data_IF_991612378395
#
_entry.id   IF_991612378395
#
_cell.length_a   1.000
_cell.length_b   1.000
_cell.length_c   1.000
_cell.angle_alpha   90.00
_cell.angle_beta   90.00
_cell.angle_gamma   90.00
#
_symmetry.space_group_name_H-M   'P 1'
#
loop_
_entity.id
_entity.type
_entity.pdbx_description
1 polymer ?
#
# COMPACT_ATOMS: atom_id res chain seq x y z
N UNK A 1 9.08 -24.13 -34.60
CA UNK A 1 7.90 -24.10 -34.40
C UNK A 1 7.01 -24.28 -33.54
N UNK A 2 7.12 -23.18 -32.75
CA UNK A 2 6.66 -23.45 -31.09
C UNK A 2 6.46 -21.86 -30.76
N UNK A 3 5.92 -20.75 -31.64
CA UNK A 3 5.67 -19.52 -30.72
C UNK A 3 4.37 -19.03 -31.25
N UNK A 4 3.77 -19.65 -31.68
CA UNK A 4 2.30 -19.27 -32.88
C UNK A 4 1.16 -19.93 -31.68
N UNK A 5 0.91 -20.28 -30.97
CA UNK A 5 -0.14 -20.34 -30.15
C UNK A 5 -0.34 -19.87 -28.81
N UNK A 6 0.35 -18.73 -28.55
CA UNK A 6 0.23 -17.80 -27.23
C UNK A 6 -0.36 -16.96 -27.00
N UNK A 7 -1.06 -16.32 -28.29
CA UNK A 7 -1.66 -15.02 -29.00
C UNK A 7 -3.09 -15.09 -28.71
N UNK A 8 -3.75 -16.44 -29.08
CA UNK A 8 -5.00 -16.28 -29.12
C UNK A 8 -6.18 -16.13 -28.20
N UNK A 9 -5.20 -17.10 -27.16
CA UNK A 9 -6.05 -17.13 -25.31
C UNK A 9 -6.25 -15.75 -24.85
N UNK A 10 -5.33 -14.25 -25.16
CA UNK A 10 -5.76 -13.55 -24.78
C UNK A 10 -6.82 -12.17 -24.70
N UNK A 11 -7.39 -12.77 -26.18
CA UNK A 11 -8.66 -11.60 -26.57
C UNK A 11 -10.32 -11.95 -26.24
N UNK A 12 -10.10 -13.52 -26.16
CA UNK A 12 -11.27 -13.84 -25.46
C UNK A 12 -12.32 -13.72 -24.09
N UNK A 13 -11.52 -13.22 -22.95
CA UNK A 13 -11.35 -12.62 -21.68
C UNK A 13 -11.77 -11.47 -21.54
N UNK A 14 -11.50 -10.41 -22.72
CA UNK A 14 -11.81 -9.10 -22.62
C UNK A 14 -13.13 -8.23 -22.57
N UNK A 15 -14.10 -9.75 -23.03
CA UNK A 15 -15.63 -9.29 -24.44
C UNK A 15 -16.46 -9.82 -22.87
N UNK A 16 -16.33 -10.36 -21.96
CA UNK A 16 -17.24 -10.35 -20.55
C UNK A 16 -17.43 -9.74 -19.25
N UNK A 17 -16.96 -8.95 -19.35
CA UNK A 17 -16.29 -7.93 -18.37
C UNK A 17 -16.88 -6.68 -18.53
N UNK A 18 -17.88 -6.62 -19.42
CA UNK A 18 -18.61 -4.97 -19.65
C UNK A 18 -19.82 -5.37 -19.52
N UNK A 19 -20.53 -6.08 -19.21
CA UNK A 19 -22.14 -6.33 -19.11
C UNK A 19 -22.28 -6.55 -17.27
N UNK A 20 -21.25 -6.24 -16.46
CA UNK A 20 -21.41 -6.91 -14.53
C UNK A 20 -22.17 -4.84 -14.67
N UNK A 21 -21.52 -4.20 -14.72
CA UNK A 21 -21.54 -2.19 -13.97
C UNK A 21 -22.81 -1.61 -13.79
N UNK A 22 -23.89 -2.39 -14.39
CA UNK A 22 -25.19 -1.84 -14.22
C UNK A 22 -26.64 -2.28 -13.43
N UNK A 23 -25.84 -3.27 -12.57
CA UNK A 23 -27.25 -4.58 -11.97
C UNK A 23 -27.12 -4.24 -10.44
N UNK A 24 -26.30 -3.70 -9.80
CA UNK A 24 -25.84 -3.02 -8.34
C UNK A 24 -26.15 -2.05 -7.52
N UNK A 25 -26.94 -0.99 -8.54
CA UNK A 25 -27.09 0.43 -7.64
C UNK A 25 -28.86 0.58 -7.17
N UNK A 26 -29.43 -0.67 -7.90
CA UNK A 26 -31.03 -0.02 -7.00
C UNK A 26 -30.88 -0.75 -6.00
N UNK A 27 -30.67 -1.87 -5.38
CA UNK A 27 -30.03 -2.43 -3.99
C UNK A 27 -29.72 -1.06 -3.27
N UNK A 28 -28.61 -0.52 -3.54
CA UNK A 28 -28.23 0.51 -2.45
C UNK A 28 -28.83 1.82 -1.92
N UNK A 29 -29.55 2.29 -3.02
CA UNK A 29 -30.42 3.01 -3.60
C UNK A 29 -31.87 2.63 -2.18
N UNK A 30 -31.86 1.28 -2.03
CA UNK A 30 -32.96 1.18 -1.80
C UNK A 30 -32.96 1.17 0.45
N UNK A 31 -31.48 0.37 0.21
CA UNK A 31 -31.32 0.86 1.98
C UNK A 31 -31.17 2.22 2.30
N UNK A 32 -30.54 3.56 1.40
CA UNK A 32 -30.02 4.01 1.86
C UNK A 32 -31.37 4.79 2.00
N UNK A 33 -32.68 4.94 0.82
CA UNK A 33 -34.06 5.16 1.30
C UNK A 33 -34.41 4.53 2.68
N UNK A 34 -34.75 3.39 2.95
CA UNK A 34 -35.26 2.30 4.19
C UNK A 34 -34.37 3.31 5.52
N UNK A 35 -33.02 3.29 5.35
CA UNK A 35 -32.22 3.81 6.52
C UNK A 35 -32.82 5.54 6.94
N UNK A 36 -32.78 6.04 5.61
CA UNK A 36 -33.50 7.36 5.95
C UNK A 36 -35.07 7.89 6.32
N UNK A 37 -36.21 6.90 5.75
CA UNK A 37 -37.53 6.71 5.88
C UNK A 37 -37.35 6.46 7.64
N UNK A 38 -36.72 5.36 7.99
CA UNK A 38 -36.68 4.79 8.97
C UNK A 38 -35.80 5.89 10.17
N UNK A 39 -35.39 6.29 9.93
CA UNK A 39 -34.62 7.85 10.63
C UNK A 39 -35.92 8.49 10.90
N UNK A 40 -36.24 8.99 9.62
CA UNK A 40 -37.58 9.48 9.85
C UNK A 40 -38.83 9.87 10.28
N UNK A 41 -39.28 8.25 10.71
CA UNK A 41 -40.32 7.88 11.23
C UNK A 41 -39.81 7.70 13.06
N UNK A 42 -38.22 8.00 13.48
CA UNK A 42 -37.85 7.94 14.58
C UNK A 42 -37.49 6.21 14.92
N UNK A 43 -37.57 5.61 13.92
CA UNK A 43 -37.12 4.19 14.30
C UNK A 43 -35.42 3.75 14.16
N UNK A 44 -35.04 4.37 15.29
CA UNK A 44 -33.35 4.16 14.79
C UNK A 44 -32.54 3.21 14.77
N UNK A 45 -33.54 2.04 15.63
CA UNK A 45 -32.60 0.56 15.68
C UNK A 45 -32.73 0.37 14.25
N UNK A 46 -33.91 0.25 13.23
CA UNK A 46 -34.10 -0.14 12.34
C UNK A 46 -33.38 0.81 10.73
N UNK A 47 -33.32 2.22 11.21
CA UNK A 47 -32.36 3.53 10.26
C UNK A 47 -30.87 2.86 10.52
N UNK A 48 -30.58 2.32 11.80
CA UNK A 48 -28.97 1.86 11.99
C UNK A 48 -28.49 0.70 11.36
N UNK A 49 -29.38 -0.67 11.33
CA UNK A 49 -29.32 -1.57 10.64
C UNK A 49 -29.25 -1.49 8.88
N UNK A 50 -30.20 -0.40 8.42
CA UNK A 50 -30.67 -0.38 7.37
C UNK A 50 -29.15 0.42 6.81
N UNK A 51 -28.78 1.44 7.45
CA UNK A 51 -27.38 1.95 7.28
C UNK A 51 -26.09 1.02 7.20
N UNK A 52 -26.13 0.40 8.29
CA UNK A 52 -24.97 -0.70 8.32
C UNK A 52 -24.60 -1.82 7.34
N UNK A 53 -26.28 -2.48 6.72
CA UNK A 53 -26.34 -3.37 5.76
C UNK A 53 -25.82 -2.53 4.06
N UNK A 54 -25.88 -1.07 4.14
CA UNK A 54 -25.25 -0.57 2.93
C UNK A 54 -24.04 -0.49 3.48
N UNK A 55 -23.12 -0.04 4.08
CA UNK A 55 -21.95 -0.14 4.61
C UNK A 55 -21.11 -1.16 3.70
N UNK A 56 -21.75 -2.31 4.49
CA UNK A 56 -21.37 -3.85 4.18
C UNK A 56 -21.57 -4.18 2.53
N UNK A 57 -22.67 -3.90 1.97
CA UNK A 57 -22.96 -4.27 1.12
C UNK A 57 -22.18 -3.70 -0.46
N UNK A 58 -21.25 -2.29 0.03
CA UNK A 58 -21.02 -1.61 -0.37
C UNK A 58 -19.18 -1.61 -0.91
N UNK A 59 -18.48 -2.92 -0.79
CA UNK A 59 -17.40 -3.38 -0.89
C UNK A 59 -16.63 -3.03 -2.08
N UNK A 60 -17.38 -2.11 -3.15
CA UNK A 60 -16.94 -2.39 -4.43
C UNK A 60 -17.68 -0.72 -5.46
N UNK A 61 -17.84 -0.34 -4.03
CA UNK A 61 -18.68 1.20 -4.61
C UNK A 61 -17.38 2.39 -4.67
N UNK A 62 -18.51 3.67 -5.40
CA UNK A 62 -17.70 4.72 -5.09
C UNK A 62 -17.59 5.71 -3.30
N UNK A 63 -16.02 6.11 -3.76
CA UNK A 63 -16.30 5.75 -1.99
C UNK A 63 -17.44 7.14 -1.02
N UNK A 64 -17.85 8.17 -2.41
CA UNK A 64 -18.77 9.25 -2.53
C UNK A 64 -19.93 8.45 -2.25
N UNK A 65 -20.84 7.28 -2.44
CA UNK A 65 -21.89 6.93 -2.47
C UNK A 65 -22.34 6.32 -0.63
N UNK A 66 -20.71 5.84 -0.27
CA UNK A 66 -20.99 5.48 1.21
C UNK A 66 -20.73 6.26 2.15
N UNK A 67 -20.58 7.75 1.88
CA UNK A 67 -20.57 8.73 2.15
C UNK A 67 -22.14 8.70 3.44
N UNK A 68 -22.70 8.96 2.40
CA UNK A 68 -24.42 9.04 2.97
C UNK A 68 -24.96 8.07 4.02
N UNK A 69 -24.49 6.97 4.03
CA UNK A 69 -24.62 5.95 5.34
C UNK A 69 -23.77 6.10 6.50
N UNK A 70 -22.79 6.95 6.81
CA UNK A 70 -22.39 7.41 7.27
C UNK A 70 -23.10 8.79 8.18
N UNK A 71 -24.06 9.39 7.16
CA UNK A 71 -24.55 10.83 7.50
C UNK A 71 -25.45 10.49 7.99
N UNK A 72 -26.39 9.08 8.25
CA UNK A 72 -27.48 9.01 8.17
C UNK A 72 -27.05 7.91 9.85
N UNK A 73 -26.05 7.26 10.11
CA UNK A 73 -25.49 6.88 11.15
C UNK A 73 -25.00 8.00 12.20
N UNK A 74 -24.74 9.08 11.80
CA UNK A 74 -23.87 10.02 12.59
C UNK A 74 -25.49 11.03 13.59
N UNK A 75 -26.61 11.12 12.08
CA UNK A 75 -27.72 11.47 12.52
C UNK A 75 -28.77 10.45 13.70
N UNK A 76 -28.46 9.21 13.52
CA UNK A 76 -28.81 8.43 14.65
C UNK A 76 -28.51 8.20 16.00
N UNK A 77 -27.27 8.44 15.66
CA UNK A 77 -26.26 8.77 17.24
C UNK A 77 -26.31 9.79 17.53
N UNK A 78 -26.54 11.00 17.43
CA UNK A 78 -27.07 11.99 17.64
C UNK A 78 -28.55 11.95 18.78
N UNK A 79 -29.43 11.58 17.99
CA UNK A 79 -30.80 11.37 18.12
C UNK A 79 -30.54 10.40 19.44
N UNK A 80 -29.90 9.45 19.26
CA UNK A 80 -29.85 8.46 20.49
C UNK A 80 -28.73 9.04 22.26
N UNK A 81 -28.59 9.88 21.90
CA UNK A 81 -27.36 10.72 22.55
C UNK A 81 -26.24 10.19 22.57
N UNK A 82 -25.62 9.46 21.63
CA UNK A 82 -24.59 8.75 21.46
C UNK A 82 -23.62 9.23 21.06
N UNK A 83 -23.09 10.21 21.52
CA UNK A 83 -22.57 11.70 20.98
C UNK A 83 -21.19 10.97 20.35
N UNK A 84 -19.99 10.16 21.60
CA UNK A 84 -19.03 9.90 20.79
C UNK A 84 -19.15 8.87 19.32
N UNK A 85 -20.24 8.12 19.23
CA UNK A 85 -20.28 7.40 18.02
C UNK A 85 -20.42 7.97 16.92
N UNK A 86 -21.91 9.36 17.15
CA UNK A 86 -21.76 10.27 16.20
C UNK A 86 -20.83 11.16 15.62
N UNK A 87 -20.00 11.31 16.60
CA UNK A 87 -18.55 11.95 16.05
C UNK A 87 -17.48 11.26 15.42
N UNK A 88 -17.50 9.30 15.78
CA UNK A 88 -16.70 8.83 14.71
C UNK A 88 -17.39 8.48 12.89
N UNK A 89 -18.48 8.83 12.90
CA UNK A 89 -19.22 8.64 11.57
C UNK A 89 -19.16 10.12 10.95
N UNK A 90 -19.31 11.03 11.50
CA UNK A 90 -18.52 12.75 10.89
C UNK A 90 -17.03 12.58 10.84
N UNK A 91 -16.48 11.78 11.11
CA UNK A 91 -15.18 11.89 11.50
C UNK A 91 -14.69 11.05 10.00
N UNK A 92 -15.32 9.97 10.15
CA UNK A 92 -15.22 9.31 8.46
C UNK A 92 -15.54 10.24 7.58
N UNK A 93 -16.77 10.81 7.07
CA UNK A 93 -17.30 11.94 6.42
C UNK A 93 -15.72 12.81 5.94
N UNK A 94 -15.44 13.33 6.88
CA UNK A 94 -14.40 14.26 7.06
C UNK A 94 -12.90 14.10 6.73
N UNK A 95 -12.75 12.45 6.87
CA UNK A 95 -11.65 11.96 6.15
C UNK A 95 -11.90 11.72 4.69
N UNK A 96 -12.88 11.54 4.22
CA UNK A 96 -12.66 11.66 2.57
C UNK A 96 -12.97 12.77 1.82
N UNK A 97 -13.93 13.71 2.30
CA UNK A 97 -14.14 15.12 1.85
C UNK A 97 -14.06 16.11 3.32
N UNK A 98 -12.68 16.55 3.52
CA UNK A 98 -12.95 17.44 4.85
C UNK A 98 -13.61 18.87 4.59
N UNK A 99 -13.74 19.35 3.49
CA UNK A 99 -14.73 20.44 3.14
C UNK A 99 -16.05 20.51 3.29
N UNK A 100 -16.41 19.20 3.50
CA UNK A 100 -17.88 18.40 3.52
C UNK A 100 -18.89 19.48 4.78
N UNK A 101 -20.06 19.88 4.43
CA UNK A 101 -20.75 20.51 5.27
C UNK A 101 -22.04 19.91 5.20
N UNK A 102 -22.79 20.05 6.42
CA UNK A 102 -24.35 19.53 6.55
C UNK A 102 -25.26 21.20 5.96
N UNK A 103 -26.21 20.43 5.34
CA UNK A 103 -27.64 21.67 5.25
C UNK A 103 -28.12 22.05 6.70
N UNK A 104 -27.80 23.52 7.18
CA UNK A 104 -28.02 24.09 8.72
C UNK A 104 -30.02 23.58 8.31
N UNK A 105 -30.17 24.22 6.89
CA UNK A 105 -31.93 23.78 6.69
C UNK A 105 -32.51 23.00 7.43
N UNK A 106 -31.92 21.96 6.50
CA UNK A 106 -32.50 20.68 6.78
C UNK A 106 -31.57 19.04 7.86
N UNK A 107 -30.90 20.09 8.64
CA UNK A 107 -30.17 19.32 9.58
C UNK A 107 -30.40 20.05 11.49
N UNK A 108 -30.61 19.09 12.18
CA UNK A 108 -31.04 19.66 13.49
C UNK A 108 -29.60 20.56 14.20
N UNK A 109 -30.22 21.80 15.14
CA UNK A 109 -29.04 22.58 15.70
C UNK A 109 -28.44 21.49 16.57
N UNK A 110 -28.62 20.31 17.05
CA UNK A 110 -28.10 19.39 17.97
C UNK A 110 -26.60 18.80 17.22
N UNK A 111 -27.06 18.26 15.84
CA UNK A 111 -26.45 17.13 14.50
C UNK A 111 -25.59 18.43 14.17
N UNK A 112 -25.90 19.53 13.96
CA UNK A 112 -24.50 20.65 13.71
C UNK A 112 -23.52 21.00 14.74
N UNK A 113 -23.54 20.89 15.96
CA UNK A 113 -23.20 21.07 16.65
C UNK A 113 -22.27 19.58 16.78
N UNK A 114 -22.22 18.37 16.84
CA UNK A 114 -21.82 17.56 16.76
C UNK A 114 -20.78 17.06 15.64
N UNK A 115 -21.25 17.48 14.62
CA UNK A 115 -20.26 17.86 13.50
C UNK A 115 -19.48 18.79 13.43
N UNK A 116 -19.86 19.98 14.13
CA UNK A 116 -18.59 20.53 13.88
C UNK A 116 -17.75 20.93 15.15
N UNK A 117 -18.30 19.84 15.82
CA UNK A 117 -17.18 19.81 17.05
C UNK A 117 -16.24 17.99 16.17
N UNK A 118 -16.75 17.38 15.64
CA UNK A 118 -16.17 16.20 14.92
C UNK A 118 -14.95 17.07 14.00
N UNK A 119 -15.54 17.92 13.38
CA UNK A 119 -14.84 18.82 12.01
C UNK A 119 -13.66 19.95 12.72
N UNK A 120 -13.53 20.06 14.00
CA UNK A 120 -12.63 20.80 15.04
C UNK A 120 -11.84 19.49 14.85
N UNK A 121 -11.75 18.69 15.58
CA UNK A 121 -10.84 17.87 16.22
C UNK A 121 -10.30 16.98 14.99
N UNK A 122 -10.97 17.09 14.15
CA UNK A 122 -10.31 16.20 12.88
C UNK A 122 -9.40 17.11 12.44
N UNK A 123 -9.32 18.38 11.76
CA UNK A 123 -8.49 19.37 12.00
C UNK A 123 -7.20 19.77 13.12
N UNK A 124 -8.01 19.54 13.95
CA UNK A 124 -6.87 19.52 14.81
C UNK A 124 -5.51 18.32 14.91
N UNK A 125 -6.16 16.87 14.70
CA UNK A 125 -5.54 15.86 14.34
C UNK A 125 -4.93 15.76 12.92
N UNK A 126 -5.04 16.26 11.67
CA UNK A 126 -4.86 16.76 10.80
C UNK A 126 -3.75 17.38 10.84
N UNK A 127 -3.79 18.70 11.21
CA UNK A 127 -2.76 19.44 11.86
C UNK A 127 -1.17 19.29 12.41
N UNK A 128 -1.88 18.18 13.55
CA UNK A 128 -0.86 17.77 14.40
C UNK A 128 0.24 16.71 13.62
N UNK A 129 -0.67 15.91 12.55
CA UNK A 129 0.53 14.60 11.87
C UNK A 129 1.09 14.75 10.67
N UNK A 130 2.19 14.41 10.66
CA UNK A 130 3.22 14.49 9.80
C UNK A 130 2.34 14.31 8.41
N UNK A 131 2.69 15.20 7.01
CA UNK A 131 1.90 15.05 6.00
C UNK A 131 2.16 13.52 5.12
N UNK A 132 3.41 12.90 5.56
CA UNK A 132 3.40 11.72 5.13
C UNK A 132 2.00 10.27 5.59
N UNK A 133 1.28 10.72 6.72
CA UNK A 133 0.18 10.07 7.30
C UNK A 133 -0.98 10.44 6.87
N UNK A 134 -1.24 11.57 6.12
CA UNK A 134 -2.24 12.26 5.30
C UNK A 134 -2.08 11.21 3.86
N UNK A 135 -1.45 10.83 2.97
CA UNK A 135 -1.10 10.50 1.87
C UNK A 135 -2.10 8.72 1.93
N UNK A 136 -3.32 8.40 0.69
CA UNK A 136 -3.80 7.37 0.78
C UNK A 136 -1.92 6.14 0.51
N UNK A 137 -2.56 5.36 1.54
CA UNK A 137 -1.54 4.70 1.34
C UNK A 137 -0.86 4.42 0.29
N UNK A 138 -1.68 3.85 -1.13
CA UNK A 138 -1.15 3.38 -2.61
C UNK A 138 0.24 4.11 -2.64
N UNK A 139 -0.49 5.56 -2.39
CA UNK A 139 0.87 6.83 -2.45
C UNK A 139 1.90 6.64 -2.10
N UNK A 140 1.92 6.97 -1.10
CA UNK A 140 3.24 6.49 0.06
C UNK A 140 3.93 5.08 -0.44
N UNK A 141 3.19 4.05 -0.43
CA UNK A 141 4.06 2.64 -1.54
C UNK A 141 4.82 2.90 -2.55
N UNK A 142 4.17 3.58 -3.52
CA UNK A 142 4.65 3.58 -4.75
C UNK A 142 6.08 4.67 -4.52
N UNK A 143 5.40 5.93 -4.02
CA UNK A 143 6.69 6.90 -3.74
C UNK A 143 7.96 6.15 -2.94
N UNK A 144 8.05 5.23 -1.93
CA UNK A 144 9.08 4.67 -1.39
C UNK A 144 9.71 3.63 -2.35
N UNK A 145 8.45 2.99 -2.91
CA UNK A 145 9.22 1.86 -4.16
C UNK A 145 9.91 2.37 -5.02
N UNK A 146 9.45 3.75 -5.57
CA UNK A 146 10.27 4.39 -6.58
C UNK A 146 11.83 4.55 -5.65
N UNK A 147 11.94 5.14 -5.02
CA UNK A 147 13.24 5.71 -3.99
C UNK A 147 14.18 4.62 -3.53
N UNK A 148 13.53 3.39 -3.30
CA UNK A 148 14.02 1.71 -3.15
C UNK A 148 14.36 1.16 -3.99
N UNK A 149 14.55 1.57 -5.34
CA UNK A 149 14.87 1.17 -6.34
C UNK A 149 16.26 2.35 -6.77
N UNK A 150 16.31 3.36 -6.67
CA UNK A 150 17.71 4.68 -6.69
C UNK A 150 18.23 4.05 -5.59
N UNK A 151 17.88 3.72 -4.65
CA UNK A 151 18.86 3.37 -3.16
C UNK A 151 18.04 2.64 -2.62
N UNK A 152 18.91 1.45 -2.17
CA UNK A 152 18.50 0.67 -1.51
C UNK A 152 18.34 1.36 0.17
N UNK A 153 16.74 0.74 1.35
CA UNK A 153 16.87 1.42 2.02
C UNK A 153 16.18 3.04 2.36
N UNK A 154 16.19 3.39 1.36
CA UNK A 154 15.73 4.86 1.06
C UNK A 154 14.46 5.21 1.42
N UNK A 155 12.94 4.11 0.84
CA UNK A 155 11.90 3.83 0.68
C UNK A 155 11.72 3.89 1.92
N UNK A 156 12.14 3.22 2.68
CA UNK A 156 12.42 2.95 4.42
C UNK A 156 12.57 3.45 5.39
N UNK A 157 13.48 4.32 4.99
CA UNK A 157 13.40 5.88 5.84
C UNK A 157 12.59 6.73 5.48
N UNK A 158 12.01 6.71 4.06
CA UNK A 158 10.96 7.84 4.09
C UNK A 158 9.28 7.51 4.79
N UNK A 159 9.47 6.13 4.74
CA UNK A 159 8.48 5.84 5.65
C UNK A 159 8.61 5.85 7.19
N UNK A 160 9.83 6.39 7.74
CA UNK A 160 10.18 6.92 9.19
C UNK A 160 10.76 5.01 9.94
N UNK A 161 10.90 4.62 8.90
CA UNK A 161 11.44 2.87 9.42
C UNK A 161 12.85 3.30 8.96
N UNK A 162 13.57 3.71 10.52
CA UNK A 162 15.02 4.50 10.48
C UNK A 162 15.81 3.44 10.57
N UNK A 163 15.78 2.23 11.52
CA UNK A 163 16.43 1.04 11.63
C UNK A 163 16.70 -0.32 10.75
N UNK A 164 15.32 0.32 9.99
CA UNK A 164 15.20 -0.85 8.57
C UNK A 164 16.12 -0.45 7.15
N UNK A 165 15.69 0.73 7.76
CA UNK A 165 16.40 1.42 6.08
C UNK A 165 17.28 1.42 6.07
N UNK A 166 18.39 1.82 7.20
CA UNK A 166 19.56 1.55 7.85
C UNK A 166 20.17 0.04 7.45
N UNK A 167 19.43 -1.26 8.05
CA UNK A 167 20.01 -2.28 7.98
C UNK A 167 19.98 -2.39 6.57
N UNK A 168 19.59 -2.36 5.58
CA UNK A 168 19.22 -3.15 4.40
C UNK A 168 20.33 -2.09 3.70
N UNK A 169 20.46 -0.39 3.34
CA UNK A 169 21.53 0.15 2.58
C UNK A 169 22.71 -0.27 3.24
N UNK A 170 23.25 -0.89 4.39
CA UNK A 170 24.30 -1.66 4.94
C UNK A 170 24.70 -2.58 4.34
N UNK A 171 24.09 -3.16 4.04
CA UNK A 171 23.82 -4.54 3.48
C UNK A 171 24.19 -4.65 2.44
N UNK A 172 23.38 -3.63 1.60
CA UNK A 172 23.52 -3.98 0.34
C UNK A 172 25.12 -3.22 -0.23
N UNK A 173 25.57 -2.50 0.70
CA UNK A 173 26.65 -1.36 0.44
C UNK A 173 27.76 -2.60 0.87
N UNK A 174 27.81 -3.19 1.44
CA UNK A 174 28.67 -4.58 2.03
C UNK A 174 28.56 -5.47 0.95
N UNK A 175 27.49 -5.55 0.41
CA UNK A 175 27.50 -7.02 -0.93
C UNK A 175 28.04 -6.32 -1.99
N UNK A 176 27.45 -5.25 -2.28
CA UNK A 176 28.28 -4.51 -3.40
C UNK A 176 29.86 -4.62 -3.59
N UNK A 177 30.19 -3.91 -2.15
CA UNK A 177 31.65 -3.96 -2.48
C UNK A 177 32.47 -4.95 -2.24
N UNK A 178 31.67 -5.97 -1.53
CA UNK A 178 32.24 -7.39 -1.52
C UNK A 178 32.24 -8.42 -3.07
N UNK A 179 31.39 -7.79 -3.56
CA UNK A 179 30.88 -8.16 -5.05
C UNK A 179 32.25 -7.60 -6.23
N UNK A 180 32.44 -6.26 -5.96
CA UNK A 180 33.43 -5.73 -6.69
C UNK A 180 34.78 -6.65 -6.25
N UNK A 181 35.13 -6.70 -5.18
CA UNK A 181 36.50 -6.82 -4.34
C UNK A 181 36.70 -8.77 -5.25
N UNK A 182 35.16 -8.93 -5.46
CA UNK A 182 35.12 -10.93 -5.84
C UNK A 182 35.52 -10.78 -7.67
N UNK A 183 34.89 -9.36 -7.91
CA UNK A 183 35.46 -9.65 -9.49
C UNK A 183 36.90 -9.15 -9.85
N UNK A 184 37.37 -8.10 -9.29
CA UNK A 184 39.02 -8.08 -9.42
C UNK A 184 39.72 -9.57 -9.03
N UNK A 185 39.53 -9.89 -7.87
CA UNK A 185 40.04 -11.20 -7.75
C UNK A 185 40.25 -12.46 -8.86
N UNK A 186 38.91 -12.59 -8.93
CA UNK A 186 38.19 -13.18 -9.94
C UNK A 186 38.61 -13.07 -11.58
N UNK A 187 39.29 -12.08 -11.73
CA UNK A 187 40.15 -11.61 -13.33
C UNK A 187 41.37 -11.67 -12.96
N UNK A 188 42.13 -11.42 -11.66
CA UNK A 188 43.31 -11.79 -11.69
C UNK A 188 43.77 -13.58 -11.78
N UNK A 189 42.69 -14.10 -11.17
CA UNK A 189 42.87 -15.71 -11.07
C UNK A 189 43.03 -15.96 -12.48
N UNK A 190 41.95 -15.59 -13.14
CA UNK A 190 41.85 -15.85 -14.53
C UNK A 190 43.12 -15.37 -15.52
N UNK A 191 43.99 -14.21 -15.32
CA UNK A 191 44.96 -14.24 -15.68
C UNK A 191 46.08 -14.96 -15.46
N UNK A 192 46.50 -15.26 -14.04
CA UNK A 192 47.15 -16.13 -13.93
C UNK A 192 47.22 -17.70 -14.71
N UNK A 193 45.83 -17.76 -14.52
CA UNK A 193 45.82 -19.16 -15.17
C UNK A 193 45.67 -19.16 -16.60
N UNK A 194 45.44 -17.99 -17.40
CA UNK A 194 46.26 -18.21 -18.76
C UNK A 194 47.89 -17.74 -19.26
N UNK A 195 48.18 -17.01 -18.00
CA UNK A 195 49.81 -16.92 -18.34
C UNK A 195 50.62 -18.56 -18.37
N UNK A 196 49.86 -18.97 -18.15
CA UNK A 196 50.75 -20.55 -18.20
C UNK A 196 50.93 -21.28 -19.57
N UNK A 197 51.63 -21.08 -20.25
CA UNK A 197 51.87 -21.38 -21.68
C UNK A 197 52.28 -23.15 -21.71
N UNK A 198 52.57 -23.70 -20.96
CA UNK A 198 53.00 -25.27 -21.12
C UNK A 198 51.48 -26.10 -20.57
N UNK A 199 51.10 -26.85 -21.82
CA UNK A 199 49.72 -27.16 -21.02
C UNK A 199 49.62 -28.61 -20.66
N UNK A 200 50.77 -29.61 -20.12
CA UNK A 200 50.90 -30.23 -19.73
C UNK A 200 51.66 -30.00 -18.22
N UNK A 201 51.84 -28.94 -17.94
CA UNK A 201 52.66 -28.22 -16.16
C UNK A 201 50.93 -28.86 -15.36
N UNK A 202 51.39 -29.86 -14.41
CA UNK A 202 50.24 -29.89 -13.17
C UNK A 202 49.60 -28.78 -12.63
N UNK A 203 50.42 -27.63 -12.82
CA UNK A 203 50.01 -26.30 -11.74
C UNK A 203 49.07 -25.64 -12.52
N UNK A 204 48.44 -25.87 -13.79
CA UNK A 204 47.45 -25.52 -15.10
C UNK A 204 46.44 -25.94 -14.01
N UNK A 205 45.98 -26.88 -13.77
CA UNK A 205 44.72 -27.42 -13.09
C UNK A 205 44.45 -27.07 -11.81
N UNK A 206 45.33 -26.78 -11.13
CA UNK A 206 45.25 -26.22 -10.04
C UNK A 206 44.61 -24.65 -9.74
N UNK A 207 45.57 -23.62 -10.56
CA UNK A 207 44.97 -22.54 -11.43
C UNK A 207 43.67 -22.45 -11.95
N UNK A 208 43.50 -23.46 -12.73
CA UNK A 208 41.65 -23.74 -12.86
C UNK A 208 40.97 -23.85 -11.89
N UNK A 209 41.45 -24.68 -11.11
CA UNK A 209 40.62 -25.06 -9.64
C UNK A 209 40.19 -23.57 -8.92
N UNK A 210 41.38 -23.00 -8.94
CA UNK A 210 41.53 -21.83 -7.96
C UNK A 210 40.41 -20.87 -8.42
N UNK A 211 40.84 -20.60 -9.87
CA UNK A 211 39.75 -19.76 -10.60
C UNK A 211 37.87 -20.22 -10.64
N UNK A 212 38.53 -21.32 -10.83
CA UNK A 212 36.87 -22.02 -10.71
C UNK A 212 35.40 -21.79 -9.67
N UNK A 213 36.87 -21.73 -8.35
CA UNK A 213 36.62 -21.44 -6.59
C UNK A 213 35.79 -19.93 -7.22
N UNK A 214 36.76 -19.46 -6.94
CA UNK A 214 36.86 -17.64 -7.00
C UNK A 214 35.53 -17.16 -8.04
N UNK A 215 35.41 -17.54 -9.47
CA UNK A 215 34.19 -17.48 -9.82
C UNK A 215 32.46 -17.76 -9.22
N UNK A 216 32.62 -19.13 -8.66
CA UNK A 216 31.71 -19.62 -8.12
C UNK A 216 31.24 -18.62 -6.47
N UNK A 217 32.31 -18.21 -6.03
CA UNK A 217 31.91 -17.48 -4.84
C UNK A 217 31.59 -16.20 -5.20
N UNK A 218 32.53 -15.45 -6.37
CA UNK A 218 31.61 -13.75 -6.86
C UNK A 218 30.26 -14.37 -7.47
N UNK A 219 29.68 -15.28 -8.34
CA UNK A 219 28.26 -15.62 -8.22
C UNK A 219 27.27 -15.39 -7.28
N UNK A 220 27.87 -16.25 -6.80
CA UNK A 220 26.94 -16.53 -5.14
C UNK A 220 26.47 -15.40 -4.48
N UNK A 221 27.64 -14.75 -4.29
CA UNK A 221 27.44 -12.68 -4.05
C UNK A 221 26.89 -12.06 -4.97
N UNK A 222 27.21 -12.03 -6.02
CA UNK A 222 26.16 -11.74 -6.95
C UNK A 222 24.63 -11.80 -6.63
N UNK A 223 23.98 -13.27 -6.78
CA UNK A 223 23.01 -13.34 -6.74
C UNK A 223 22.56 -13.17 -4.99
N UNK A 224 23.13 -13.00 -3.81
CA UNK A 224 22.84 -12.42 -2.75
C UNK A 224 22.43 -11.38 -2.90
N UNK A 225 23.30 -9.88 -3.25
CA UNK A 225 23.34 -8.57 -3.48
C UNK A 225 22.15 -8.37 -4.19
N UNK A 226 21.48 -9.22 -5.71
CA UNK A 226 20.21 -9.46 -6.64
C UNK A 226 19.12 -9.23 -5.50
N UNK A 227 19.33 -10.53 -4.43
CA UNK A 227 18.28 -10.96 -3.48
C UNK A 227 18.13 -10.11 -2.63
N UNK A 228 18.72 -9.27 -2.22
CA UNK A 228 19.06 -8.20 -1.06
C UNK A 228 17.73 -6.97 -1.82
N UNK A 229 18.56 -6.53 -2.99
CA UNK A 229 17.75 -5.79 -3.33
C UNK A 229 16.19 -5.99 -4.14
N UNK A 230 15.80 -6.80 -4.31
CA UNK A 230 14.94 -7.24 -5.02
C UNK A 230 13.78 -7.52 -3.56
N UNK A 231 14.36 -7.74 -2.31
CA UNK A 231 13.79 -8.15 -1.10
C UNK A 231 13.54 -6.58 -0.19
N UNK A 232 14.36 -5.46 -0.60
CA UNK A 232 14.24 -4.00 -0.56
C UNK A 232 12.97 -3.41 -1.08
N UNK A 233 12.95 -3.71 -2.61
CA UNK A 233 12.01 -3.21 -3.40
C UNK A 233 10.75 -3.85 -3.25
N UNK A 234 10.42 -4.84 -2.97
CA UNK A 234 9.07 -5.81 -2.51
C UNK A 234 8.66 -5.18 -1.30
N UNK A 235 9.42 -5.10 -0.23
CA UNK A 235 9.16 -4.32 1.34
C UNK A 235 8.38 -3.13 1.52
N UNK A 236 9.10 -2.31 0.44
CA UNK A 236 9.14 -0.67 0.07
C UNK A 236 7.57 -0.81 -0.73
N UNK A 237 7.27 -2.02 -1.12
CA UNK A 237 6.26 -2.04 -1.58
C UNK A 237 4.62 -2.22 -1.02
N UNK A 238 4.77 -3.59 -0.73
CA UNK A 238 4.01 -4.36 0.70
C UNK A 238 4.17 -3.85 1.89
N UNK A 239 5.21 -3.43 2.37
CA UNK A 239 5.12 -2.99 3.87
C UNK A 239 3.92 -1.74 3.91
N UNK A 240 3.47 -1.94 5.16
CA UNK A 240 2.47 -1.07 5.58
C UNK A 240 3.84 0.55 6.28
N UNK A 241 3.25 0.98 6.02
CA UNK A 241 3.59 2.32 6.86
C UNK A 241 2.77 2.76 8.42
N UNK A 242 3.95 1.74 9.18
CA UNK A 242 3.74 1.82 10.76
C UNK A 242 3.09 2.98 11.42
N UNK A 243 1.71 3.47 11.25
CA UNK A 243 1.03 4.56 12.06
C UNK A 243 1.83 4.56 13.46
N UNK A 244 2.90 5.44 14.04
CA UNK A 244 3.03 5.25 15.09
C UNK A 244 1.60 5.45 15.36
N UNK A 245 1.18 4.59 16.96
CA UNK A 245 -0.09 4.68 17.71
C UNK A 245 0.60 5.71 18.49
N UNK A 246 -0.78 7.39 18.50
CA UNK A 246 -0.48 8.02 19.62
C UNK A 246 0.16 7.69 20.94
#
# INVERSE_FOLDING_TARGET
>A
MLYRFFVISFFVAAGLAASAVFAQTPALDSLFIASQAAYDEGNFDEAELAALRGLRAGTELDELDLLKFHVILGYVYVARDQKDAAMREFTHILSVNPASELDPVMTSPKILEVFRQARADYMLRVASEPAVYRMPQADVRLSASWRSLVLPGWGQLYKQQKVKGSVIAAAQALSLAALVFLQIETDRRHNDYLAIRDYHNPIVEDRYNEYRRAWRVRNAVGYITLGIYAANYLDALYYPVFKKKP
#
